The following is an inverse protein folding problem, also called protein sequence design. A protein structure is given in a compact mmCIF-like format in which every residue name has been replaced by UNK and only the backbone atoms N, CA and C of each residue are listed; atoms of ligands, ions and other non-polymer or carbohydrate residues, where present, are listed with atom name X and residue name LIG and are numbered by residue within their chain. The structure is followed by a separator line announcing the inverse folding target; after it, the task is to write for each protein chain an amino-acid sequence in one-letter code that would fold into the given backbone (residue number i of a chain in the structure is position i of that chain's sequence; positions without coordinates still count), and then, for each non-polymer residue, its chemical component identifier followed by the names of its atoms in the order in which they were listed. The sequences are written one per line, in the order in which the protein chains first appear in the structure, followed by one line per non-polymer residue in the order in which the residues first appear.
data_IF_342091895627
#
_entry.id   IF_342091895627
#
_cell.length_a   1.000
_cell.length_b   1.000
_cell.length_c   1.000
_cell.angle_alpha   90.00
_cell.angle_beta   90.00
_cell.angle_gamma   90.00
#
_symmetry.space_group_name_H-M   'P 1'
#
loop_
_entity.id
_entity.type
_entity.pdbx_description
1 polymer ?
#
# COMPACT_ATOMS: atom_id res chain seq x y z
N UNK A 1 3.65 17.44 -21.09
CA UNK A 1 4.48 15.90 -21.40
C UNK A 1 3.37 14.92 -20.59
N UNK A 2 3.66 13.62 -21.11
CA UNK A 2 2.42 12.51 -20.65
C UNK A 2 3.15 11.89 -19.76
N UNK A 3 2.85 11.00 -18.39
CA UNK A 3 3.29 10.07 -17.67
C UNK A 3 3.16 8.91 -18.28
N UNK A 4 4.11 7.90 -18.17
CA UNK A 4 3.72 6.85 -18.46
C UNK A 4 3.14 5.79 -17.16
N UNK A 5 2.55 4.86 -17.49
CA UNK A 5 2.16 4.11 -15.91
C UNK A 5 3.34 3.64 -15.36
N UNK A 6 4.42 3.12 -16.09
CA UNK A 6 5.36 2.92 -15.17
C UNK A 6 6.33 4.32 -14.39
N UNK A 7 6.18 5.31 -14.63
CA UNK A 7 6.58 6.59 -14.35
C UNK A 7 6.08 6.88 -12.72
N UNK A 8 4.78 6.12 -12.50
CA UNK A 8 4.22 6.19 -11.33
C UNK A 8 4.06 5.58 -10.15
N UNK A 9 4.88 4.33 -10.27
CA UNK A 9 5.39 3.04 -9.46
C UNK A 9 7.31 3.32 -9.29
N UNK A 10 7.26 3.05 -8.11
CA UNK A 10 8.74 2.94 -8.40
C UNK A 10 8.63 1.28 -7.11
N UNK A 11 9.82 0.70 -7.62
CA UNK A 11 9.65 -0.64 -7.43
C UNK A 11 10.90 -0.34 -5.90
N UNK A 12 10.78 -0.88 -4.98
CA UNK A 12 11.81 -1.21 -3.95
C UNK A 12 12.29 -2.19 -3.83
N UNK A 13 13.95 -2.45 -2.92
CA UNK A 13 14.20 -4.21 -2.94
C UNK A 13 13.56 -4.79 -2.46
N UNK A 14 12.62 -4.62 -1.59
CA UNK A 14 11.81 -5.18 -1.15
C UNK A 14 11.10 -6.57 -2.02
N UNK A 15 10.58 -5.93 -3.33
CA UNK A 15 10.10 -6.56 -4.52
C UNK A 15 10.88 -7.55 -5.30
N UNK A 16 12.00 -7.50 -5.38
CA UNK A 16 12.98 -8.57 -6.10
C UNK A 16 13.08 -9.63 -4.95
N UNK A 17 13.06 -9.59 -3.56
CA UNK A 17 13.87 -10.74 -2.51
C UNK A 17 12.26 -11.18 -2.45
N UNK A 18 10.93 -10.75 -2.35
CA UNK A 18 9.89 -11.16 -2.66
C UNK A 18 9.27 -11.83 -3.97
N UNK A 19 10.02 -11.29 -5.21
CA UNK A 19 9.66 -12.56 -6.47
C UNK A 19 10.83 -13.56 -6.28
N UNK A 20 12.05 -13.74 -5.57
CA UNK A 20 13.10 -14.41 -5.94
C UNK A 20 12.39 -15.89 -4.51
N UNK A 21 11.82 -14.89 -3.07
CA UNK A 21 11.11 -15.75 -2.28
C UNK A 21 10.00 -17.04 -2.99
N UNK A 22 8.87 -16.11 -3.56
CA UNK A 22 7.86 -16.53 -4.47
C UNK A 22 8.64 -18.46 -5.53
N UNK A 23 9.57 -17.56 -6.17
CA UNK A 23 9.96 -18.56 -7.30
C UNK A 23 10.97 -19.58 -6.57
N UNK A 24 11.71 -19.55 -5.65
CA UNK A 24 12.15 -20.59 -4.90
C UNK A 24 11.19 -21.33 -4.06
N UNK A 25 9.67 -20.86 -3.67
CA UNK A 25 8.74 -21.52 -3.19
C UNK A 25 8.03 -23.04 -3.62
N UNK A 26 8.70 -22.64 -5.41
CA UNK A 26 8.22 -23.55 -6.31
C UNK A 26 6.98 -24.12 -5.86
N UNK A 27 5.65 -23.21 -6.00
CA UNK A 27 4.58 -23.08 -5.22
C UNK A 27 3.93 -24.20 -6.84
N UNK A 28 2.47 -24.89 -6.76
CA UNK A 28 1.83 -25.58 -7.54
C UNK A 28 1.34 -24.25 -8.29
N UNK A 29 1.38 -24.98 -9.98
CA UNK A 29 0.42 -23.26 -10.65
C UNK A 29 -0.62 -22.88 -10.52
N UNK A 30 -1.70 -23.84 -9.99
CA UNK A 30 -3.01 -23.31 -9.10
C UNK A 30 -2.91 -22.45 -7.53
N UNK A 31 -1.73 -22.59 -7.62
CA UNK A 31 -1.22 -21.74 -6.06
C UNK A 31 -0.72 -20.39 -6.36
N UNK A 32 0.30 -20.13 -7.35
CA UNK A 32 1.15 -19.51 -8.09
C UNK A 32 -0.11 -17.92 -7.92
N UNK A 33 -0.81 -17.83 -8.67
CA UNK A 33 -1.66 -16.54 -8.75
C UNK A 33 -1.66 -15.53 -7.09
N UNK A 34 -1.18 -14.67 -6.88
CA UNK A 34 -1.59 -13.81 -5.90
C UNK A 34 -2.71 -13.33 -5.91
N UNK A 35 -3.61 -13.08 -4.50
CA UNK A 35 -4.31 -11.98 -4.00
C UNK A 35 -3.88 -10.52 -4.28
N UNK A 36 -4.99 -9.83 -4.72
CA UNK A 36 -4.18 -8.49 -4.02
C UNK A 36 -5.57 -8.13 -3.41
N UNK A 37 -5.24 -7.58 -1.97
CA UNK A 37 -6.17 -7.02 -1.23
C UNK A 37 -5.87 -5.00 -1.61
N UNK A 38 -7.17 -4.42 -1.54
CA UNK A 38 -6.62 -2.95 -1.93
C UNK A 38 -7.66 -2.36 -0.38
N UNK A 39 -7.34 -1.41 0.15
CA UNK A 39 -8.15 -0.56 0.86
C UNK A 39 -7.72 1.40 0.55
N UNK A 40 -7.58 1.67 -0.70
CA UNK A 40 -7.35 2.84 -0.70
C UNK A 40 -8.64 3.87 -0.23
N UNK A 41 -7.94 4.59 0.49
CA UNK A 41 -8.78 5.92 0.83
C UNK A 41 -9.76 6.71 0.22
N UNK A 42 -10.80 6.63 0.34
CA UNK A 42 -12.11 7.43 -0.55
C UNK A 42 -13.03 7.46 -0.26
N UNK A 43 -14.33 7.59 -1.09
CA UNK A 43 -15.54 8.41 -1.00
C UNK A 43 -16.10 6.28 -0.87
N UNK A 44 -15.89 5.65 -1.29
CA UNK A 44 -16.08 4.03 -1.01
C UNK A 44 -16.12 3.74 0.51
N UNK A 45 -14.84 4.06 0.84
CA UNK A 45 -14.13 3.58 2.02
C UNK A 45 -14.96 4.24 3.10
N UNK A 46 -16.55 3.68 3.25
CA UNK A 46 -17.33 3.86 4.80
C UNK A 46 -16.92 3.64 5.69
N UNK A 47 -17.13 5.33 6.88
CA UNK A 47 -16.16 5.31 8.34
C UNK A 47 -14.92 4.86 8.52
N UNK A 48 -14.08 4.63 7.30
CA UNK A 48 -13.06 4.61 7.17
C UNK A 48 -12.78 2.94 7.41
N UNK A 49 -13.39 2.27 6.89
CA UNK A 49 -13.56 0.51 7.60
C UNK A 49 -12.40 -0.36 6.66
N UNK A 50 -11.95 0.06 5.72
CA UNK A 50 -10.90 -0.29 4.73
C UNK A 50 -9.64 -0.16 5.36
N UNK A 51 -9.72 1.76 5.78
CA UNK A 51 -7.86 2.09 5.79
C UNK A 51 -8.13 1.09 7.42
N UNK A 52 -8.96 1.13 8.10
CA UNK A 52 -8.96 0.21 9.76
C UNK A 52 -8.44 -1.10 9.52
N UNK A 53 -9.40 -1.54 8.52
CA UNK A 53 -8.75 -3.50 7.94
C UNK A 53 -7.12 -3.48 7.75
N UNK A 54 -6.99 -2.53 6.62
CA UNK A 54 -5.34 -2.82 5.97
C UNK A 54 -4.31 -2.22 7.18
N UNK A 55 -4.45 -1.00 8.13
CA UNK A 55 -3.84 -1.08 9.17
C UNK A 55 -3.70 -2.05 10.22
N UNK A 56 -5.20 -3.03 10.42
CA UNK A 56 -4.87 -3.64 11.49
C UNK A 56 -3.91 -5.25 10.75
N UNK A 57 -4.13 -5.36 9.32
CA UNK A 57 -3.58 -6.30 8.96
C UNK A 57 -1.81 -5.86 9.06
N UNK A 58 -1.74 -4.93 8.54
CA UNK A 58 -0.08 -4.38 9.08
C UNK A 58 0.35 -4.61 10.23
N UNK A 59 -0.40 -4.35 11.20
CA UNK A 59 0.18 -4.34 12.66
C UNK A 59 0.11 -5.19 13.36
N UNK A 60 -0.54 -6.47 12.49
CA UNK A 60 -0.38 -8.28 13.09
C UNK A 60 0.36 -9.17 12.50
N UNK A 61 0.52 -8.64 10.78
CA UNK A 61 1.25 -9.50 9.71
C UNK A 61 2.90 -9.30 9.71
N UNK A 62 3.27 -10.08 9.49
CA UNK A 62 4.58 -10.05 8.64
C UNK A 62 4.64 -9.05 7.23
N UNK A 63 5.10 -8.45 7.05
CA UNK A 63 5.02 -7.40 5.70
C UNK A 63 6.06 -6.67 5.44
N UNK A 64 6.18 -6.70 3.78
CA UNK A 64 7.67 -5.62 3.65
C UNK A 64 6.64 -4.63 2.70
N UNK A 65 7.02 -3.44 2.21
CA UNK A 65 7.10 -2.84 1.58
C UNK A 65 7.74 -3.14 0.22
N UNK A 66 7.32 -3.24 -0.60
CA UNK A 66 8.11 -3.67 -2.46
C UNK A 66 7.79 -2.30 -3.30
N UNK A 67 6.66 -1.91 -2.84
CA UNK A 67 6.40 -0.51 -4.06
C UNK A 67 5.68 0.97 -3.31
N UNK A 68 6.00 1.78 -4.24
CA UNK A 68 5.51 3.45 -3.55
C UNK A 68 4.70 4.03 -5.02
N UNK A 69 3.81 4.06 -4.98
CA UNK A 69 3.08 5.45 -6.17
C UNK A 69 3.58 6.75 -5.76
N UNK A 70 3.03 7.28 -7.30
CA UNK A 70 3.30 8.92 -6.95
C UNK A 70 1.47 9.32 -6.49
N UNK A 71 2.02 9.71 -5.33
CA UNK A 71 0.69 10.19 -4.57
C UNK A 71 -0.27 11.07 -5.26
N UNK A 72 1.26 12.08 -5.46
CA UNK A 72 0.84 13.28 -6.00
C UNK A 72 0.32 13.24 -7.43
N UNK A 73 0.76 12.48 -8.33
CA UNK A 73 0.10 12.18 -9.32
C UNK A 73 -1.24 11.76 -9.27
N UNK A 74 -1.44 11.20 -8.44
CA UNK A 74 -2.63 9.63 -8.05
C UNK A 74 -3.80 10.42 -7.62
N UNK A 75 -3.12 11.23 -7.02
CA UNK A 75 -4.35 11.58 -5.18
C UNK A 75 -5.38 13.05 -5.91
N UNK A 76 -6.11 13.13 -5.68
CA UNK A 76 -7.43 14.41 -6.26
C UNK A 76 -6.67 15.35 -4.47
N UNK A 77 -6.36 16.24 -4.73
CA UNK A 77 -6.06 16.94 -2.67
C UNK A 77 -7.84 17.80 -2.85
N UNK A 78 -8.58 18.05 -3.99
CA UNK A 78 -9.49 18.20 -4.07
C UNK A 78 -10.69 17.55 -2.70
N UNK A 79 -10.25 16.62 -3.10
CA UNK A 79 -11.72 15.42 -2.36
C UNK A 79 -10.69 14.96 -1.30
N UNK A 80 -9.52 15.05 -1.38
CA UNK A 80 -8.59 14.53 0.21
C UNK A 80 -7.75 15.11 0.35
N UNK A 81 -7.94 15.71 1.60
CA UNK A 81 -7.02 16.42 2.37
C UNK A 81 -6.23 15.90 2.84
N UNK A 82 -4.84 16.71 3.18
CA UNK A 82 -3.94 15.88 4.12
C UNK A 82 -4.69 16.39 5.29
N UNK A 83 -3.86 15.21 6.06
CA UNK A 83 -4.01 15.71 7.79
C UNK A 83 -3.22 16.75 8.25
N UNK A 84 -3.08 17.22 8.67
CA UNK A 84 -1.90 18.28 9.54
C UNK A 84 -2.56 18.78 11.35
N UNK A 85 -1.46 18.23 11.85
CA UNK A 85 -1.35 18.44 12.98
C UNK A 85 -1.13 19.99 13.25
N UNK A 86 -2.02 20.14 14.27
CA UNK A 86 -1.74 21.99 14.75
C UNK A 86 -1.81 21.96 16.33
N UNK A 87 -0.90 22.82 16.91
CA UNK A 87 -0.36 22.66 18.42
C UNK A 87 -0.04 23.89 18.75
N UNK A 88 -1.07 24.78 19.46
CA UNK A 88 -0.68 26.31 19.52
C UNK A 88 -0.78 27.29 18.74
N UNK A 89 -0.18 27.80 18.38
CA UNK A 89 -0.46 28.73 17.04
C UNK A 89 0.24 28.50 15.62
N UNK A 90 0.95 27.12 16.21
CA UNK A 90 1.77 26.81 14.10
C UNK A 90 0.92 25.59 13.89
N UNK A 91 1.73 24.58 12.90
CA UNK A 91 1.24 23.62 12.25
C UNK A 91 2.71 22.52 12.71
N UNK A 92 2.44 21.64 13.13
CA UNK A 92 3.64 20.51 13.69
C UNK A 92 3.90 19.90 12.61
N UNK A 93 2.55 19.09 12.27
CA UNK A 93 3.17 17.88 11.13
C UNK A 93 1.91 17.95 10.39
N UNK A 94 2.75 17.65 8.72
CA UNK A 94 1.74 17.63 7.47
C UNK A 94 2.00 15.88 7.18
N UNK A 95 0.93 15.35 7.21
CA UNK A 95 0.57 14.31 6.59
C UNK A 95 0.08 13.96 5.46
N UNK A 96 1.38 13.61 4.47
CA UNK A 96 1.32 13.99 2.62
C UNK A 96 0.65 12.52 2.66
N UNK A 97 -0.76 12.38 2.03
CA UNK A 97 -1.02 11.11 1.07
C UNK A 97 0.05 10.12 0.42
N UNK A 98 -0.07 8.92 1.38
CA UNK A 98 1.00 7.92 0.47
C UNK A 98 0.00 6.46 0.04
N UNK A 99 0.25 6.37 -1.12
CA UNK A 99 0.35 5.13 -1.29
C UNK A 99 1.46 3.61 -1.40
N UNK A 100 1.13 2.52 -0.98
CA UNK A 100 1.98 1.75 -1.45
C UNK A 100 1.89 0.01 -0.96
N UNK A 101 2.56 -0.33 -1.91
CA UNK A 101 2.05 -1.81 -2.08
C UNK A 101 2.76 -3.07 -0.83
N UNK A 102 2.10 -3.57 -0.36
CA UNK A 102 3.28 -4.33 0.81
C UNK A 102 2.77 -5.90 0.38
N UNK A 103 4.10 -6.77 0.12
CA UNK A 103 3.58 -7.95 0.64
C UNK A 103 3.71 -8.97 1.79
N UNK A 104 2.61 -9.29 2.10
CA UNK A 104 1.73 -9.33 3.43
C UNK A 104 2.01 -10.99 3.34
N UNK A 105 2.16 -11.76 4.61
CA UNK A 105 2.13 -13.36 4.82
C UNK A 105 1.30 -13.56 6.38
N UNK A 106 0.28 -14.48 5.90
CA UNK A 106 -0.97 -14.36 6.84
C UNK A 106 -0.11 -15.87 7.58
N UNK A 107 -0.88 -16.03 8.86
CA UNK A 107 -0.54 -17.00 9.46
C UNK A 107 -0.44 -17.95 9.40
N UNK A 108 -0.64 -18.44 8.14
CA UNK A 108 -0.09 -19.88 7.87
C UNK A 108 1.40 -19.77 6.64
N UNK A 109 1.21 -18.37 6.66
CA UNK A 109 2.95 -18.89 5.76
C UNK A 109 2.30 -17.97 3.89
N UNK A 110 1.16 -17.72 3.79
CA UNK A 110 0.90 -17.51 2.30
C UNK A 110 0.89 -15.93 2.23
N UNK A 111 1.37 -15.93 1.44
CA UNK A 111 1.65 -14.61 0.59
C UNK A 111 0.61 -14.24 0.28
N UNK A 112 0.59 -12.73 0.17
CA UNK A 112 -0.97 -11.89 -0.74
C UNK A 112 -0.14 -10.99 -0.74
N UNK A 113 -0.64 -9.75 -1.94
CA UNK A 113 -0.24 -8.52 -2.22
C UNK A 113 -1.45 -7.59 -1.04
N UNK A 114 -0.92 -6.22 -0.89
CA UNK A 114 -2.11 -5.55 -0.13
C UNK A 114 -1.51 -3.95 -0.45
N UNK A 115 -2.46 -3.34 -1.37
CA UNK A 115 -2.87 -2.01 -1.58
C UNK A 115 -2.95 -0.95 -0.84
N UNK A 116 -1.92 -0.65 -0.25
CA UNK A 116 -2.77 0.88 0.92
C UNK A 116 -2.62 2.14 1.09
N UNK A 117 -3.01 2.84 1.56
CA UNK A 117 -3.05 4.24 1.61
C UNK A 117 -4.09 5.35 1.27
N UNK A 118 -3.34 6.48 0.77
CA UNK A 118 -4.33 7.71 0.56
C UNK A 118 -4.94 8.36 1.37
#
# INVERSE_FOLDING_TARGET
MTQRPEDLVELLPGADRFLAREEAAGRPEERRGLVLVHDIAGDFDAAHAGAMAGSHLLAGLRHEVIARFDADALVDYRAHRPRVTFSGDRYETFHAPEIQLYAVEDDGGTPFLLLHGA
#
